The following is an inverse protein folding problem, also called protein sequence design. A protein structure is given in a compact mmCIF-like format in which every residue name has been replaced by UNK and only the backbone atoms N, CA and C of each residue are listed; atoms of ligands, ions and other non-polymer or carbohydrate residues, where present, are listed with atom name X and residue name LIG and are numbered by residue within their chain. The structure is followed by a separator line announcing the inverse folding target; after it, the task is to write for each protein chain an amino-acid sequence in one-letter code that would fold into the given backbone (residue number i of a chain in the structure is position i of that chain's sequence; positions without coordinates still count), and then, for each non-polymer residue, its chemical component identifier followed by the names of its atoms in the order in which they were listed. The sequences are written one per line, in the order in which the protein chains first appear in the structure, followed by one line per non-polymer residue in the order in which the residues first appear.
data_IF_388073461983
#
_entry.id   IF_388073461983
#
_cell.length_a   1.000
_cell.length_b   1.000
_cell.length_c   1.000
_cell.angle_alpha   90.00
_cell.angle_beta   90.00
_cell.angle_gamma   90.00
#
_symmetry.space_group_name_H-M   'P 1'
#
loop_
_entity.id
_entity.type
_entity.pdbx_description
1 polymer ?
#
# COMPACT_ATOMS: atom_id res chain seq x y z
N UNK A 1 -11.02 13.43 -0.72
CA UNK A 1 -10.42 12.70 -1.16
C UNK A 1 -10.96 11.95 -2.53
N UNK A 2 -10.49 12.24 -3.64
CA UNK A 2 -11.21 11.30 -4.88
C UNK A 2 -10.31 10.22 -5.38
N UNK A 3 -10.69 8.58 -5.35
CA UNK A 3 -10.28 7.70 -5.81
C UNK A 3 -10.00 7.30 -6.76
N UNK A 4 -8.80 7.56 -7.59
CA UNK A 4 -8.48 6.34 -9.15
C UNK A 4 -8.04 5.36 -8.96
N UNK A 5 -8.74 4.45 -9.59
CA UNK A 5 -7.99 3.00 -9.45
C UNK A 5 -6.93 3.14 -10.55
N UNK A 6 -5.79 2.84 -9.92
CA UNK A 6 -4.69 2.40 -11.33
C UNK A 6 -4.64 0.68 -11.23
N UNK A 7 -4.57 -0.55 -10.22
CA UNK A 7 -4.57 -1.86 -10.99
C UNK A 7 -4.51 -2.46 -9.56
N UNK A 8 -4.84 -3.80 -10.01
CA UNK A 8 -4.23 -4.65 -8.91
C UNK A 8 -4.10 -6.06 -9.56
N UNK A 9 -2.94 -6.92 -8.77
CA UNK A 9 -2.57 -8.19 -8.76
C UNK A 9 -3.40 -9.58 -9.24
N UNK A 10 -5.03 -9.18 -8.56
CA UNK A 10 -5.69 -10.46 -8.82
C UNK A 10 -6.31 -10.65 -10.10
N UNK A 11 -6.37 -11.81 -10.34
CA UNK A 11 -7.00 -12.58 -11.04
C UNK A 11 -8.69 -13.48 -10.75
N UNK A 12 -8.67 -13.21 -9.11
CA UNK A 12 -9.60 -14.00 -8.27
C UNK A 12 -10.18 -13.62 -7.07
N UNK A 13 -10.08 -12.11 -7.43
CA UNK A 13 -11.25 -10.96 -6.45
C UNK A 13 -10.85 -11.03 -4.59
N UNK A 14 -9.25 -11.23 -4.19
CA UNK A 14 -8.81 -11.03 -3.21
C UNK A 14 -7.94 -10.18 -3.55
N UNK A 15 -7.48 -9.05 -3.54
CA UNK A 15 -6.87 -8.85 -3.75
C UNK A 15 -5.94 -7.45 -3.55
N UNK A 16 -4.64 -6.87 -3.27
CA UNK A 16 -4.39 -5.88 -3.32
C UNK A 16 -4.86 -4.76 -4.28
N UNK A 17 -5.50 -3.30 -3.84
CA UNK A 17 -5.62 -2.47 -5.11
C UNK A 17 -4.58 -1.07 -4.74
N UNK A 18 -4.27 -0.53 -6.03
CA UNK A 18 -3.79 0.73 -5.59
C UNK A 18 -4.65 1.59 -6.53
N UNK A 19 -4.64 2.80 -5.75
CA UNK A 19 -5.50 3.93 -5.97
C UNK A 19 -4.56 5.37 -5.94
N UNK A 20 -4.20 6.37 -7.14
CA UNK A 20 -3.95 7.44 -6.65
C UNK A 20 -5.15 8.98 -6.34
N UNK A 21 -4.78 9.59 -5.53
CA UNK A 21 -5.47 9.92 -5.41
C UNK A 21 -5.37 11.76 -5.86
N UNK A 22 -6.35 12.45 -5.96
CA UNK A 22 -6.22 13.67 -6.15
C UNK A 22 -5.21 14.76 -5.50
N UNK A 23 -5.21 14.69 -4.45
CA UNK A 23 -4.12 15.37 -3.75
C UNK A 23 -2.12 14.61 -4.25
N UNK A 24 -1.82 13.71 -5.33
CA UNK A 24 -0.24 13.39 -5.56
C UNK A 24 -0.22 12.38 -4.43
N UNK A 25 -0.90 11.98 -3.88
CA UNK A 25 -0.76 10.74 -2.69
C UNK A 25 -1.38 9.52 -3.49
N UNK A 26 -0.80 8.02 -2.82
CA UNK A 26 -1.26 6.84 -2.99
C UNK A 26 -2.05 6.76 -2.11
N UNK A 27 -3.54 5.49 -2.25
CA UNK A 27 -4.19 4.62 -1.59
C UNK A 27 -3.77 3.11 -1.75
N UNK A 28 -3.26 2.49 -0.87
CA UNK A 28 -3.30 0.98 -1.05
C UNK A 28 -4.08 0.74 0.17
N UNK A 29 -4.11 -0.66 -0.80
CA UNK A 29 -5.16 -1.48 0.04
C UNK A 29 -4.35 -3.04 0.01
N UNK A 30 -3.85 -3.73 1.15
CA UNK A 30 -2.93 -4.74 1.00
C UNK A 30 -3.54 -5.83 2.37
N UNK A 31 -2.62 -6.54 2.85
CA UNK A 31 -3.02 -7.54 4.24
C UNK A 31 -2.05 -6.96 4.93
N UNK A 32 -3.03 -6.77 6.46
CA UNK A 32 -2.48 -5.88 7.70
C UNK A 32 -0.93 -6.91 7.88
N UNK A 33 -0.31 -6.52 8.18
CA UNK A 33 0.94 -6.70 9.33
C UNK A 33 0.31 -6.84 10.69
N UNK A 34 0.63 -8.47 10.96
CA UNK A 34 0.57 -8.98 12.17
C UNK A 34 1.57 -9.54 12.86
N UNK A 35 2.36 -9.70 11.89
CA UNK A 35 4.29 -10.21 12.80
C UNK A 35 4.73 -9.31 13.49
N UNK A 36 5.02 -9.80 14.91
CA UNK A 36 5.06 -8.81 15.75
C UNK A 36 6.87 -8.34 15.96
N UNK A 37 7.82 -9.28 15.10
CA UNK A 37 9.14 -8.63 14.79
C UNK A 37 9.23 -7.56 13.67
N UNK A 38 8.15 -7.71 12.59
CA UNK A 38 8.18 -6.55 11.30
C UNK A 38 7.65 -5.53 11.79
N UNK A 39 6.35 -6.07 12.74
CA UNK A 39 5.70 -4.27 13.73
C UNK A 39 6.62 -3.48 14.69
N UNK A 40 7.54 -4.55 15.38
CA UNK A 40 8.80 -3.80 16.11
C UNK A 40 9.80 -3.17 14.94
N UNK A 41 9.86 -3.81 14.44
CA UNK A 41 10.85 -3.05 13.09
C UNK A 41 10.43 -1.81 12.91
N UNK A 42 9.46 -1.75 12.31
CA UNK A 42 8.61 -0.20 12.07
C UNK A 42 8.49 0.41 13.26
N UNK A 43 8.23 -0.33 14.12
CA UNK A 43 8.14 1.41 15.30
C UNK A 43 9.77 1.55 15.71
N UNK A 44 10.39 1.14 15.70
CA UNK A 44 12.14 1.33 15.84
C UNK A 44 12.42 2.52 14.88
N UNK A 45 11.63 2.51 13.78
CA UNK A 45 11.50 3.49 12.41
C UNK A 45 10.80 5.06 12.66
N UNK A 46 10.01 4.83 14.11
CA UNK A 46 9.55 5.67 14.56
C UNK A 46 7.83 5.17 14.08
N UNK A 47 7.06 4.59 13.58
CA UNK A 47 5.78 4.36 13.11
C UNK A 47 4.61 4.21 14.70
N UNK A 48 4.31 4.97 14.70
CA UNK A 48 3.17 5.48 15.77
C UNK A 48 2.11 3.95 16.10
N UNK A 49 1.61 3.68 17.34
CA UNK A 49 1.02 2.67 17.41
C UNK A 49 -0.62 3.13 17.14
N UNK A 50 -1.01 3.63 16.61
CA UNK A 50 -2.26 4.87 16.16
C UNK A 50 -2.14 4.52 14.51
N UNK A 51 -0.83 3.61 13.99
CA UNK A 51 -0.99 3.63 12.96
C UNK A 51 -1.00 2.06 12.46
N UNK A 52 -1.45 1.43 11.45
CA UNK A 52 -0.91 0.23 10.72
C UNK A 52 -0.42 0.35 9.69
N UNK A 53 0.55 -1.16 8.99
CA UNK A 53 1.12 -1.07 7.97
C UNK A 53 0.37 -2.42 7.38
N UNK A 54 0.53 -2.36 6.12
CA UNK A 54 0.10 -3.69 5.13
C UNK A 54 0.95 -3.83 4.02
N UNK A 55 1.17 -5.24 4.05
CA UNK A 55 2.10 -5.75 3.26
C UNK A 55 1.14 -5.89 1.41
N UNK A 56 2.16 -5.92 0.31
CA UNK A 56 2.03 -6.14 -1.00
C UNK A 56 2.34 -6.42 -1.80
N UNK A 57 2.45 -7.32 -2.35
CA UNK A 57 3.25 -7.68 -3.96
C UNK A 57 4.22 -6.42 -4.78
N UNK A 58 4.97 -6.81 -4.33
CA UNK A 58 5.91 -5.37 -5.17
C UNK A 58 5.59 -5.53 -6.40
N UNK A 59 4.95 -5.97 -7.43
CA UNK A 59 4.79 -6.09 -8.76
C UNK A 59 2.97 -5.66 -8.98
N UNK A 60 2.42 -4.92 -7.63
CA UNK A 60 1.26 -3.87 -7.79
C UNK A 60 1.70 -2.17 -7.82
N UNK A 61 3.08 -1.84 -7.47
CA UNK A 61 3.83 -1.27 -7.58
C UNK A 61 4.04 -0.84 -9.11
N UNK A 62 3.84 -1.51 -10.54
CA UNK A 62 4.03 -1.50 -11.50
C UNK A 62 2.69 -0.64 -12.13
N UNK A 63 1.48 -0.40 -11.44
CA UNK A 63 0.27 0.27 -12.15
C UNK A 63 0.77 1.62 -11.68
N UNK A 64 1.72 1.99 -10.72
CA UNK A 64 1.91 3.22 -10.05
C UNK A 64 2.95 4.07 -11.12
N UNK A 65 2.24 5.44 -12.01
CA UNK A 65 3.05 6.34 -12.84
C UNK A 65 4.34 5.96 -12.16
N UNK A 66 5.13 6.37 -13.44
CA UNK A 66 6.57 6.25 -13.38
C UNK A 66 7.01 7.53 -13.22
N UNK A 67 7.52 8.41 -11.89
CA UNK A 67 7.50 9.52 -12.04
C UNK A 67 8.52 10.34 -12.93
N UNK A 68 8.31 10.38 -14.58
CA UNK A 68 8.91 11.39 -15.07
C UNK A 68 9.31 12.54 -15.14
N UNK A 69 10.32 12.14 -14.31
CA UNK A 69 11.06 13.78 -13.91
C UNK A 69 11.85 14.58 -14.86
#
# INVERSE_FOLDING_TARGET
MKLSFLGTTSTGGQCPNLYETDRDTYVVQGYKITDPEALAALHERGMPATETAVEIPKTLLNFAPRNTA
#
